data_IF_626712039570
#
_entry.id   IF_626712039570
#
_cell.length_a   1.000
_cell.length_b   1.000
_cell.length_c   1.000
_cell.angle_alpha   90.00
_cell.angle_beta   90.00
_cell.angle_gamma   90.00
#
_symmetry.space_group_name_H-M   'P 1'
#
loop_
_entity.id
_entity.type
_entity.pdbx_description
1 polymer ?
#
# COMPACT_ATOMS: atom_id res chain seq x y z
N UNK A 1 -46.57 -50.18 -36.63
CA UNK A 1 -45.34 -49.85 -37.78
C UNK A 1 -44.70 -48.34 -36.98
N UNK A 2 -43.74 -48.73 -35.98
CA UNK A 2 -42.99 -47.21 -35.31
C UNK A 2 -42.31 -46.66 -36.60
N UNK A 3 -41.66 -45.44 -36.38
CA UNK A 3 -41.10 -44.51 -35.36
C UNK A 3 -40.75 -43.48 -35.32
N UNK A 4 -40.59 -42.58 -33.73
CA UNK A 4 -39.33 -41.26 -34.17
C UNK A 4 -39.22 -40.82 -32.67
N UNK A 5 -37.95 -41.46 -32.56
CA UNK A 5 -37.05 -40.88 -31.40
C UNK A 5 -37.41 -39.13 -30.54
N UNK A 6 -37.20 -39.13 -29.67
CA UNK A 6 -36.35 -38.27 -28.95
C UNK A 6 -35.80 -38.38 -27.32
N UNK A 7 -34.49 -38.50 -27.02
CA UNK A 7 -34.20 -39.07 -25.66
C UNK A 7 -33.81 -37.63 -25.60
N UNK A 8 -34.19 -37.31 -24.03
CA UNK A 8 -33.89 -36.35 -23.21
C UNK A 8 -33.53 -36.27 -21.66
N UNK A 9 -33.00 -36.51 -20.91
CA UNK A 9 -33.00 -37.03 -19.73
C UNK A 9 -33.79 -35.49 -18.75
N UNK A 10 -34.75 -35.64 -17.99
CA UNK A 10 -35.07 -34.09 -17.66
C UNK A 10 -34.45 -33.98 -16.22
N UNK A 11 -33.62 -33.16 -15.64
CA UNK A 11 -32.95 -32.82 -14.51
C UNK A 11 -33.52 -32.85 -13.37
N UNK A 12 -35.36 -33.32 -13.34
CA UNK A 12 -36.37 -32.57 -12.16
C UNK A 12 -36.09 -33.59 -11.43
N UNK A 13 -36.00 -34.99 -11.41
CA UNK A 13 -36.26 -36.15 -10.82
C UNK A 13 -35.16 -36.43 -9.23
N UNK A 14 -34.04 -35.78 -9.32
CA UNK A 14 -33.02 -35.71 -8.44
C UNK A 14 -33.19 -34.34 -7.47
N UNK A 15 -34.47 -33.81 -7.18
CA UNK A 15 -34.24 -33.03 -5.96
C UNK A 15 -36.20 -33.32 -5.51
N UNK A 16 -36.96 -34.05 -5.90
CA UNK A 16 -38.50 -34.55 -5.37
C UNK A 16 -38.17 -35.15 -3.68
N UNK A 17 -36.97 -35.39 -2.91
CA UNK A 17 -36.80 -36.34 -2.15
C UNK A 17 -36.26 -35.08 -0.82
N UNK A 18 -36.63 -33.86 -0.67
CA UNK A 18 -36.70 -33.24 0.58
C UNK A 18 -38.20 -32.84 1.08
N UNK A 19 -38.90 -33.99 1.69
CA UNK A 19 -40.18 -34.07 2.32
C UNK A 19 -39.82 -33.08 3.95
N UNK A 20 -40.55 -31.97 3.71
CA UNK A 20 -40.47 -31.01 4.24
C UNK A 20 -41.69 -31.80 5.64
N UNK A 21 -40.92 -31.62 6.90
CA UNK A 21 -42.34 -32.38 7.89
C UNK A 21 -43.12 -31.39 8.39
N UNK A 22 -44.41 -31.25 7.82
CA UNK A 22 -45.28 -30.14 8.67
C UNK A 22 -45.68 -29.85 10.01
N UNK A 23 -44.92 -29.88 11.01
CA UNK A 23 -44.76 -29.23 12.53
C UNK A 23 -43.56 -28.34 12.68
N UNK A 24 -43.61 -27.35 11.91
CA UNK A 24 -43.18 -25.84 12.41
C UNK A 24 -43.51 -25.10 13.52
N UNK A 25 -44.36 -25.27 14.47
CA UNK A 25 -44.96 -24.30 15.46
C UNK A 25 -44.18 -24.50 16.97
N UNK A 26 -43.75 -26.16 17.20
CA UNK A 26 -43.54 -26.40 18.78
C UNK A 26 -42.03 -26.65 18.54
N UNK A 27 -40.94 -26.27 17.76
CA UNK A 27 -39.33 -26.46 17.62
C UNK A 27 -38.92 -24.94 17.38
N UNK A 28 -39.07 -24.01 18.03
CA UNK A 28 -38.62 -22.29 17.85
C UNK A 28 -37.60 -22.21 18.99
N UNK A 29 -38.13 -23.09 20.03
CA UNK A 29 -36.89 -23.03 21.49
C UNK A 29 -36.20 -23.68 21.41
N UNK A 30 -35.48 -24.65 20.93
CA UNK A 30 -34.57 -26.00 20.79
C UNK A 30 -33.62 -25.62 19.72
N UNK A 31 -33.73 -25.52 18.69
CA UNK A 31 -32.28 -25.23 17.97
C UNK A 31 -31.20 -24.24 18.45
N UNK A 32 -30.67 -24.24 19.71
CA UNK A 32 -29.54 -23.76 19.65
C UNK A 32 -28.18 -24.46 18.84
N UNK A 33 -28.50 -24.02 17.40
CA UNK A 33 -27.14 -24.04 16.80
C UNK A 33 -25.99 -23.82 17.82
N UNK A 34 -25.83 -25.11 18.22
CA UNK A 34 -24.23 -24.86 18.98
C UNK A 34 -23.44 -24.16 17.78
N UNK A 35 -22.57 -23.00 18.31
CA UNK A 35 -21.99 -22.28 17.01
C UNK A 35 -20.33 -23.14 17.21
N UNK A 36 -20.73 -24.11 16.17
CA UNK A 36 -19.36 -24.78 15.75
C UNK A 36 -18.61 -24.07 14.90
N UNK A 37 -18.96 -22.72 14.33
CA UNK A 37 -18.13 -21.62 14.05
C UNK A 37 -17.72 -20.08 14.90
N UNK A 38 -17.95 -20.72 15.56
CA UNK A 38 -16.89 -19.33 16.37
C UNK A 38 -15.46 -19.44 16.65
N UNK A 39 -14.90 -17.92 16.62
CA UNK A 39 -13.68 -17.71 16.57
C UNK A 39 -13.28 -18.90 18.04
N UNK A 40 -12.30 -18.98 17.31
CA UNK A 40 -11.31 -20.18 18.52
C UNK A 40 -10.94 -19.44 20.00
N UNK A 41 -11.31 -19.91 20.83
CA UNK A 41 -11.04 -19.65 21.96
C UNK A 41 -9.51 -18.77 22.18
N UNK A 42 -8.33 -19.13 21.43
CA UNK A 42 -7.29 -18.80 21.47
C UNK A 42 -7.49 -17.33 20.74
N UNK A 43 -8.40 -17.26 19.81
CA UNK A 43 -8.75 -16.51 18.98
C UNK A 43 -9.16 -15.05 19.49
N UNK A 44 -9.51 -14.61 20.83
CA UNK A 44 -9.82 -13.95 21.68
C UNK A 44 -8.72 -13.51 22.32
N UNK A 45 -7.92 -14.17 22.80
CA UNK A 45 -6.62 -13.79 23.42
C UNK A 45 -5.22 -13.29 22.37
N UNK A 46 -5.33 -13.65 21.48
CA UNK A 46 -4.16 -13.56 20.25
C UNK A 46 -5.04 -12.29 19.15
N UNK A 47 -6.17 -12.00 19.50
CA UNK A 47 -7.15 -10.50 19.05
C UNK A 47 -6.06 -9.48 18.65
N UNK A 48 -5.42 -9.51 19.70
CA UNK A 48 -4.66 -7.72 20.17
C UNK A 48 -3.31 -7.76 19.28
N UNK A 49 -2.62 -9.62 19.29
CA UNK A 49 -1.71 -9.58 18.14
C UNK A 49 -1.98 -9.04 17.01
N UNK A 50 -3.21 -9.74 16.14
CA UNK A 50 -3.64 -9.63 14.58
C UNK A 50 -4.06 -8.10 14.84
N UNK A 51 -4.32 -7.46 15.70
CA UNK A 51 -5.00 -6.13 15.33
C UNK A 51 -3.46 -5.37 15.35
N UNK A 52 -2.33 -5.52 16.02
CA UNK A 52 -1.33 -4.77 16.54
C UNK A 52 -0.21 -5.06 15.23
N UNK A 53 -0.85 -6.31 14.38
CA UNK A 53 0.35 -6.75 13.17
C UNK A 53 -0.42 -5.62 11.98
N UNK A 54 -1.81 -5.70 11.86
CA UNK A 54 -2.45 -4.98 11.04
C UNK A 54 -1.96 -3.02 10.95
N UNK A 55 -2.01 -3.16 12.32
CA UNK A 55 -1.56 -1.73 12.37
C UNK A 55 -0.14 -1.52 11.98
N UNK A 56 0.72 -2.57 12.40
CA UNK A 56 1.82 -2.38 11.38
C UNK A 56 2.10 -1.99 10.28
N UNK A 57 1.07 -3.24 9.40
CA UNK A 57 1.32 -2.82 8.21
C UNK A 57 0.80 -1.46 7.84
N UNK A 58 -0.11 -0.92 8.10
CA UNK A 58 -0.35 0.14 7.92
C UNK A 58 0.33 1.70 8.32
N UNK A 59 1.36 1.32 9.34
CA UNK A 59 2.00 2.47 9.98
C UNK A 59 3.39 1.97 8.57
N UNK A 60 3.68 0.38 8.39
CA UNK A 60 4.93 0.48 7.56
C UNK A 60 4.18 0.86 6.06
N UNK A 61 3.13 1.17 5.63
CA UNK A 61 2.86 1.62 4.33
C UNK A 61 3.00 3.33 4.16
N UNK A 62 2.31 4.05 5.87
CA UNK A 62 3.05 5.54 5.49
C UNK A 62 4.19 5.87 5.68
N UNK A 63 4.95 4.78 6.62
CA UNK A 63 6.64 5.23 6.96
C UNK A 63 7.09 5.18 5.11
N UNK A 64 6.79 4.07 4.43
CA UNK A 64 6.81 4.20 2.91
C UNK A 64 6.35 5.27 2.24
N UNK A 65 5.61 5.23 1.89
CA UNK A 65 4.94 6.97 1.18
C UNK A 65 5.43 8.07 1.59
N UNK A 66 5.66 8.29 3.17
CA UNK A 66 6.12 9.46 4.09
C UNK A 66 7.69 9.22 3.37
N UNK A 67 8.40 8.38 3.64
CA UNK A 67 9.87 8.64 3.51
C UNK A 67 10.28 8.83 2.15
N UNK A 68 9.47 8.31 1.08
CA UNK A 68 9.90 9.21 -0.27
C UNK A 68 9.80 10.47 -0.65
N UNK A 69 8.38 10.93 0.31
CA UNK A 69 8.57 12.39 0.24
C UNK A 69 9.56 12.95 0.84
N UNK A 70 9.98 12.55 2.54
CA UNK A 70 10.24 13.15 3.01
C UNK A 70 12.03 13.06 2.61
N UNK A 71 12.39 12.39 1.60
CA UNK A 71 14.02 12.15 1.01
C UNK A 71 14.04 13.62 0.53
N UNK A 72 12.87 14.14 0.08
CA UNK A 72 13.04 15.74 -1.00
C UNK A 72 12.70 16.90 0.51
N UNK A 73 13.11 16.72 1.38
CA UNK A 73 12.77 17.46 2.58
C UNK A 73 14.34 18.04 2.91
N UNK A 74 14.30 19.36 3.52
CA UNK A 74 15.31 20.63 3.77
C UNK A 74 15.80 19.46 5.16
N UNK A 75 14.52 18.66 6.15
CA UNK A 75 14.98 18.05 7.34
C UNK A 75 15.47 16.48 6.73
N UNK A 76 15.24 15.89 5.96
CA UNK A 76 16.43 14.77 5.47
C UNK A 76 17.79 15.16 5.40
N UNK A 77 18.22 16.42 4.72
CA UNK A 77 19.36 16.52 4.33
C UNK A 77 20.00 16.96 5.95
N UNK A 78 19.13 17.84 6.37
CA UNK A 78 20.20 18.75 7.81
C UNK A 78 19.82 17.58 9.24
N UNK A 79 19.31 16.70 9.44
CA UNK A 79 18.95 16.03 10.17
C UNK A 79 19.55 14.22 10.33
N UNK A 80 18.39 13.52 9.42
CA UNK A 80 18.65 12.12 9.16
C UNK A 80 19.83 11.80 8.32
N UNK A 81 19.79 12.44 7.12
CA UNK A 81 21.41 12.79 6.26
C UNK A 81 22.67 12.73 7.71
N UNK A 82 22.67 13.27 7.99
CA UNK A 82 24.12 13.89 9.12
C UNK A 82 24.03 12.62 10.60
N UNK A 83 22.80 12.20 10.90
CA UNK A 83 22.08 11.34 11.51
C UNK A 83 23.42 9.79 11.66
N UNK A 84 22.71 9.60 10.15
CA UNK A 84 23.34 8.28 9.52
C UNK A 84 24.44 8.79 8.85
N UNK A 85 25.09 9.84 8.71
CA UNK A 85 26.59 9.71 8.44
C UNK A 85 27.08 9.64 9.54
N UNK A 86 27.16 9.53 10.83
CA UNK A 86 27.35 9.90 11.67
C UNK A 86 27.79 8.32 12.36
N UNK A 87 26.83 7.04 11.91
CA UNK A 87 27.43 5.85 11.74
C UNK A 87 28.46 5.25 11.03
N UNK A 88 28.88 6.06 9.99
CA UNK A 88 29.79 5.42 9.18
C UNK A 88 31.23 6.23 9.21
N UNK A 89 30.78 7.12 10.17
CA UNK A 89 32.14 8.20 10.58
C UNK A 89 32.28 9.34 9.78
N UNK A 90 30.96 10.05 9.29
CA UNK A 90 30.76 11.30 8.71
C UNK A 90 30.76 12.14 10.27
N UNK A 91 31.56 13.77 10.18
CA UNK A 91 31.00 14.40 10.90
C UNK A 91 29.75 14.82 10.69
N UNK A 92 29.04 15.77 11.98
CA UNK A 92 27.70 15.80 11.77
C UNK A 92 27.79 17.19 10.77
N UNK A 93 27.30 17.48 10.48
CA UNK A 93 27.15 18.24 8.99
C UNK A 93 28.34 18.18 7.97
N UNK A 94 29.23 17.35 8.35
CA UNK A 94 30.04 17.31 7.60
C UNK A 94 29.86 17.20 5.61
N UNK A 95 30.27 17.76 4.69
CA UNK A 95 29.95 17.07 2.85
C UNK A 95 30.25 16.20 2.74
N UNK A 96 30.04 15.59 1.63
CA UNK A 96 30.97 14.69 0.64
C UNK A 96 32.55 14.80 1.26
N UNK A 97 33.01 15.73 1.27
CA UNK A 97 34.35 16.07 1.20
C UNK A 97 35.16 15.53 3.17
N UNK A 98 34.39 15.56 4.06
CA UNK A 98 34.50 15.28 5.44
C UNK A 98 34.78 14.26 5.87
N UNK A 99 35.20 13.39 5.15
CA UNK A 99 35.91 11.72 5.38
C UNK A 99 34.69 10.93 6.09
N UNK A 100 34.86 9.75 5.96
CA UNK A 100 34.18 9.00 6.36
C UNK A 100 33.58 8.53 4.99
N UNK A 101 32.54 7.25 5.00
CA UNK A 101 32.09 6.75 4.12
C UNK A 101 30.65 7.14 3.56
N UNK A 102 30.68 8.54 3.29
CA UNK A 102 29.74 9.16 3.06
C UNK A 102 28.76 8.19 1.76
N UNK A 103 29.16 7.60 1.16
CA UNK A 103 28.24 6.68 0.12
C UNK A 103 27.65 5.81 0.71
N UNK A 104 27.40 5.68 2.10
CA UNK A 104 26.35 4.97 2.45
C UNK A 104 25.03 5.36 3.09
N UNK A 105 25.08 6.39 3.09
CA UNK A 105 24.28 7.40 3.65
C UNK A 105 22.81 7.16 2.98
N UNK A 106 23.38 7.11 1.57
CA UNK A 106 21.98 6.82 0.37
C UNK A 106 21.17 5.54 0.86
N UNK A 107 22.24 4.42 0.29
CA UNK A 107 21.29 3.16 0.64
C UNK A 107 20.93 2.47 2.00
N UNK A 108 21.37 3.58 3.27
CA UNK A 108 21.17 2.94 4.68
C UNK A 108 19.75 3.67 4.40
N UNK A 109 19.65 4.84 4.20
CA UNK A 109 18.03 5.89 4.06
C UNK A 109 17.10 4.63 3.32
N UNK A 110 17.18 4.43 2.21
CA UNK A 110 16.38 3.40 1.14
C UNK A 110 16.80 1.84 1.91
N UNK A 111 17.44 1.32 2.62
CA UNK A 111 17.04 -0.07 3.20
C UNK A 111 16.19 0.42 4.52
N UNK A 112 16.04 1.37 5.06
CA UNK A 112 15.62 1.79 6.37
C UNK A 112 13.89 2.20 5.98
N UNK A 113 13.66 2.79 4.77
CA UNK A 113 12.32 3.45 4.43
C UNK A 113 11.74 2.88 3.78
N UNK A 114 12.47 2.33 3.00
CA UNK A 114 11.54 1.56 1.44
C UNK A 114 11.73 -0.21 1.78
N UNK A 115 13.01 -0.60 1.87
CA UNK A 115 12.98 -2.16 1.64
C UNK A 115 12.82 -3.15 3.67
N UNK A 116 12.98 -2.18 4.25
CA UNK A 116 12.14 -2.76 5.39
C UNK A 116 10.73 -2.78 6.54
N UNK A 117 10.30 -1.74 5.61
CA UNK A 117 8.72 -1.67 5.58
C UNK A 117 7.66 -2.56 5.05
N UNK A 118 8.47 -3.01 3.69
CA UNK A 118 8.22 -3.76 2.50
C UNK A 118 8.29 -5.65 2.93
N UNK A 119 9.64 -5.74 3.31
CA UNK A 119 9.58 -7.02 4.48
C UNK A 119 9.06 -7.27 5.64
N UNK A 120 8.81 -6.16 6.57
CA UNK A 120 7.63 -6.25 7.46
C UNK A 120 6.53 -6.24 7.43
N UNK A 121 6.18 -6.03 6.62
CA UNK A 121 4.70 -5.77 5.70
C UNK A 121 4.22 -7.61 5.33
N UNK A 122 5.35 -8.17 4.81
CA UNK A 122 5.15 -9.42 4.19
C UNK A 122 5.32 -10.60 4.93
N UNK A 123 6.40 -10.31 5.86
CA UNK A 123 6.72 -11.24 7.04
C UNK A 123 5.24 -11.28 8.02
N UNK A 124 5.07 -9.78 8.73
CA UNK A 124 3.61 -10.15 9.04
C UNK A 124 2.63 -10.50 8.49
N UNK A 125 2.07 -10.19 7.49
CA UNK A 125 0.82 -10.78 6.51
C UNK A 125 1.08 -12.53 6.26
N UNK A 126 2.43 -13.18 6.26
CA UNK A 126 2.50 -14.38 6.02
C UNK A 126 2.11 -15.11 7.44
N UNK A 127 2.60 -14.15 8.85
CA UNK A 127 2.46 -14.60 10.13
C UNK A 127 0.81 -15.05 10.42
N UNK A 128 0.23 -13.74 9.98
CA UNK A 128 -1.38 -13.51 10.00
C UNK A 128 -1.90 -14.73 9.56
N UNK A 129 -1.52 -15.00 8.04
CA UNK A 129 -1.73 -16.02 7.13
C UNK A 129 -1.77 -17.87 8.06
N UNK A 130 -0.37 -17.97 8.39
CA UNK A 130 0.03 -18.78 8.93
C UNK A 130 -0.79 -19.09 10.62
N UNK A 131 -0.99 -18.14 11.50
CA UNK A 131 -2.46 -18.56 12.39
C UNK A 131 -3.54 -18.95 12.14
N UNK A 132 -3.97 -18.57 11.03
CA UNK A 132 -5.70 -18.67 10.60
C UNK A 132 -5.64 -17.51 11.64
N UNK A 133 -5.30 -16.49 11.70
CA UNK A 133 -5.76 -15.20 12.13
C UNK A 133 -6.58 -14.19 11.52
N UNK A 134 -6.89 -14.96 9.85
CA UNK A 134 -7.93 -14.01 8.96
C UNK A 134 -9.31 -13.51 9.50
N UNK A 135 -9.63 -14.21 10.60
CA UNK A 135 -11.22 -14.10 11.31
C UNK A 135 -10.73 -12.44 12.33
N UNK A 136 -9.40 -12.32 12.69
CA UNK A 136 -9.35 -11.13 13.49
C UNK A 136 -8.89 -10.11 12.45
N UNK A 137 -10.03 -9.21 11.67
CA UNK A 137 -9.57 -8.11 11.17
C UNK A 137 -10.39 -7.31 11.79
N UNK A 138 -9.07 -6.37 12.01
CA UNK A 138 -9.95 -4.57 13.74
C UNK A 138 -11.25 -4.08 12.75
N UNK A 139 -12.47 -3.71 13.50
CA UNK A 139 -13.39 -3.38 12.65
C UNK A 139 -13.05 -2.27 12.26
N UNK A 140 -11.99 -1.22 12.63
CA UNK A 140 -11.56 0.02 12.36
C UNK A 140 -10.70 -0.09 10.89
N UNK A 141 -9.96 -1.51 10.68
CA UNK A 141 -9.06 -1.45 9.38
C UNK A 141 -9.99 -2.01 8.38
N UNK A 142 -10.79 -2.92 8.62
CA UNK A 142 -12.22 -3.11 8.10
C UNK A 142 -12.89 -1.96 7.55
N UNK A 143 -13.41 -1.10 8.43
CA UNK A 143 -13.97 0.20 8.52
C UNK A 143 -13.18 1.04 7.12
N UNK A 144 -11.65 1.00 7.72
CA UNK A 144 -10.95 1.72 6.46
C UNK A 144 -10.85 1.65 5.01
N UNK A 145 -10.61 -0.04 5.17
CA UNK A 145 -11.19 -0.59 3.87
C UNK A 145 -11.67 -0.82 3.05
N UNK A 146 -13.29 -0.74 3.20
CA UNK A 146 -14.14 -0.72 3.14
C UNK A 146 -14.42 1.18 2.37
N UNK A 147 -13.82 1.89 2.90
CA UNK A 147 -13.76 3.23 2.61
C UNK A 147 -12.57 3.68 1.22
N UNK A 148 -11.54 2.75 1.01
CA UNK A 148 -10.73 3.10 0.29
C UNK A 148 -11.23 1.92 -0.74
N UNK A 149 -12.17 0.94 -0.68
CA UNK A 149 -13.06 0.17 -2.05
C UNK A 149 -14.25 0.82 -2.20
N UNK A 150 -14.60 2.39 -1.35
CA UNK A 150 -15.94 2.57 -1.79
C UNK A 150 -15.75 3.15 -3.01
N UNK A 151 -15.80 2.58 -4.36
CA UNK A 151 -16.31 3.61 -5.39
C UNK A 151 -17.49 4.91 -5.30
N UNK A 152 -16.60 5.75 -5.53
CA UNK A 152 -17.35 7.31 -5.80
C UNK A 152 -18.43 7.59 -6.64
N UNK A 153 -19.66 7.61 -6.20
CA UNK A 153 -20.27 8.45 -7.52
C UNK A 153 -20.45 9.85 -7.50
N UNK A 154 -20.09 10.48 -8.80
CA UNK A 154 -20.11 11.64 -8.90
C UNK A 154 -21.53 11.33 -10.07
N UNK A 155 -21.92 12.87 -10.01
CA UNK A 155 -23.33 13.18 -10.99
C UNK A 155 -24.02 11.94 -11.47
N UNK A 156 -24.47 11.09 -10.66
CA UNK A 156 -25.32 9.15 -11.14
C UNK A 156 -24.23 8.52 -11.91
N UNK A 157 -22.95 8.70 -11.97
CA UNK A 157 -22.29 7.88 -12.86
C UNK A 157 -21.17 6.80 -11.58
N UNK A 158 -21.33 5.87 -11.51
CA UNK A 158 -20.31 5.30 -10.70
C UNK A 158 -19.25 5.21 -10.91
N UNK A 159 -17.71 5.96 -10.66
CA UNK A 159 -16.65 6.10 -11.23
C UNK A 159 -16.10 4.64 -11.08
N UNK A 160 -15.47 4.28 -12.22
CA UNK A 160 -14.84 3.11 -12.59
C UNK A 160 -13.48 2.80 -11.44
N UNK A 161 -13.01 3.68 -11.02
CA UNK A 161 -11.84 3.98 -9.87
C UNK A 161 -11.94 4.31 -8.73
N UNK A 162 -11.15 3.61 -7.66
CA UNK A 162 -11.87 3.19 -6.49
C UNK A 162 -11.23 4.53 -5.46
N UNK A 163 -11.37 4.73 -4.16
CA UNK A 163 -10.89 6.11 -3.80
C UNK A 163 -9.71 5.84 -3.26
N UNK A 164 -9.04 4.31 -2.98
CA UNK A 164 -7.93 3.72 -2.74
C UNK A 164 -6.31 4.52 -4.10
N UNK A 165 -7.49 4.39 -5.04
CA UNK A 165 -6.74 4.32 -6.14
C UNK A 165 -6.70 5.95 -6.59
N UNK A 166 -7.97 6.29 -6.38
CA UNK A 166 -7.72 7.97 -6.44
C UNK A 166 -6.81 8.54 -5.01
N UNK A 167 -6.69 8.22 -4.33
CA UNK A 167 -5.58 8.30 -3.30
C UNK A 167 -4.06 8.45 -3.50
N UNK A 168 -4.09 7.47 -4.50
CA UNK A 168 -2.63 6.57 -5.03
C UNK A 168 -2.38 7.77 -5.89
N UNK A 169 -3.43 7.85 -6.98
CA UNK A 169 -3.31 9.11 -7.78
C UNK A 169 -2.59 10.03 -7.53
N UNK A 170 -3.73 11.04 -6.26
CA UNK A 170 -3.67 12.62 -6.12
C UNK A 170 -1.87 12.56 -5.35
N UNK A 171 -1.73 11.76 -4.58
CA UNK A 171 -0.06 11.11 -3.75
C UNK A 171 0.66 11.05 -5.05
N UNK A 172 0.79 10.13 -6.11
CA UNK A 172 1.75 10.36 -7.30
C UNK A 172 1.79 11.39 -7.90
N UNK A 173 0.73 11.91 -8.30
CA UNK A 173 0.74 13.32 -9.08
C UNK A 173 1.03 14.36 -8.04
N UNK A 174 0.67 14.79 -6.99
CA UNK A 174 0.91 15.48 -5.68
C UNK A 174 2.58 15.37 -5.29
N UNK A 175 3.29 14.36 -5.62
CA UNK A 175 4.16 13.53 -5.27
C UNK A 175 5.31 14.61 -6.35
N UNK A 176 4.90 13.91 -7.43
CA UNK A 176 5.49 14.62 -8.95
C UNK A 176 5.98 16.05 -9.16
N UNK A 177 4.59 16.86 -8.49
CA UNK A 177 4.75 18.66 -8.42
C UNK A 177 5.58 18.85 -7.61
N UNK A 178 5.40 18.10 -6.07
CA UNK A 178 6.43 18.28 -5.11
C UNK A 178 7.75 18.67 -5.74
N UNK A 179 8.30 17.06 -5.96
CA UNK A 179 9.72 17.02 -6.16
C UNK A 179 9.83 18.21 -7.38
N UNK A 180 9.18 18.28 -8.09
CA UNK A 180 9.62 19.11 -9.18
C UNK A 180 10.03 20.47 -8.82
N UNK A 181 9.22 21.12 -8.17
CA UNK A 181 9.19 22.56 -7.11
C UNK A 181 10.61 22.68 -6.34
N UNK A 182 10.51 21.28 -5.63
CA UNK A 182 11.37 21.96 -4.66
C UNK A 182 12.73 21.46 -5.25
N UNK A 183 13.06 20.99 -6.10
CA UNK A 183 14.68 20.94 -6.67
C UNK A 183 14.78 21.57 -8.28
N UNK A 184 13.65 22.19 -8.77
CA UNK A 184 13.40 23.47 -9.39
C UNK A 184 13.74 24.61 -8.72
N UNK A 185 13.71 24.88 -7.91
CA UNK A 185 13.70 26.22 -6.63
C UNK A 185 15.07 26.19 -6.28
N UNK A 186 15.40 25.27 -5.82
CA UNK A 186 16.84 25.08 -5.58
C UNK A 186 18.00 25.00 -6.55
N UNK A 187 17.83 24.80 -7.92
CA UNK A 187 18.64 25.36 -8.67
C UNK A 187 18.60 26.56 -9.01
N UNK A 188 17.65 26.79 -9.46
CA UNK A 188 17.37 28.78 -9.58
C UNK A 188 18.29 29.56 -8.50
N UNK A 189 17.91 28.90 -7.66
CA UNK A 189 18.43 29.94 -6.50
C UNK A 189 20.60 29.03 -6.25
N UNK A 190 20.88 28.02 -6.45
CA UNK A 190 22.09 28.23 -6.99
C UNK A 190 22.72 28.43 -8.05
N UNK A 191 21.93 28.48 -8.98
CA UNK A 191 22.29 29.53 -10.47
C UNK A 191 22.56 30.76 -10.22
N UNK A 192 21.77 31.34 -9.41
CA UNK A 192 21.57 32.91 -9.00
C UNK A 192 22.83 33.11 -8.16
N UNK A 193 23.32 32.29 -7.02
CA UNK A 193 24.43 32.71 -6.62
C UNK A 193 25.54 32.74 -7.11
N UNK A 194 25.63 31.87 -8.53
CA UNK A 194 26.78 31.54 -9.27
C UNK A 194 26.75 32.63 -10.16
N UNK A 195 25.83 33.83 -10.23
CA UNK A 195 25.84 34.71 -11.18
C UNK A 195 25.62 34.22 -12.60
N UNK A 196 25.14 33.13 -12.71
CA UNK A 196 25.16 32.82 -14.41
C UNK A 196 24.05 33.41 -14.93
N UNK A 197 24.09 34.13 -16.31
CA UNK A 197 23.43 34.11 -17.34
C UNK A 197 22.33 33.13 -17.37
N UNK A 198 20.91 33.65 -17.39
CA UNK A 198 19.77 32.84 -17.85
C UNK A 198 19.99 32.66 -19.40
N UNK A 199 20.34 31.47 -20.03
CA UNK A 199 20.78 31.66 -21.01
C UNK A 199 19.72 29.94 -21.28
N UNK A 200 18.96 30.10 -22.24
CA UNK A 200 18.16 28.64 -23.10
C UNK A 200 18.41 27.65 -22.70
N UNK A 201 19.84 27.13 -22.92
CA UNK A 201 20.36 25.76 -22.50
C UNK A 201 20.20 25.46 -21.19
N UNK A 202 20.67 26.64 -20.23
CA UNK A 202 20.36 26.56 -18.71
C UNK A 202 19.75 26.32 -18.16
N UNK A 203 18.30 26.57 -18.79
CA UNK A 203 16.69 26.53 -18.86
C UNK A 203 16.63 24.89 -19.29
N UNK A 204 16.82 24.85 -20.42
CA UNK A 204 16.51 23.44 -20.86
C UNK A 204 17.26 22.10 -19.65
N UNK A 205 18.82 22.32 -19.21
CA UNK A 205 19.35 21.80 -18.44
C UNK A 205 18.63 21.33 -17.12
N UNK A 206 18.45 22.59 -16.50
CA UNK A 206 17.85 22.72 -15.47
C UNK A 206 16.17 21.85 -15.13
N UNK A 207 15.32 21.93 -16.08
CA UNK A 207 14.31 21.05 -16.31
C UNK A 207 14.20 19.49 -16.38
N UNK A 208 15.26 19.56 -17.46
CA UNK A 208 15.81 18.58 -17.67
C UNK A 208 16.64 17.38 -16.48
N UNK A 209 17.21 17.45 -15.89
CA UNK A 209 17.67 17.50 -14.47
C UNK A 209 16.75 17.45 -14.07
N UNK A 210 15.72 17.92 -13.23
CA UNK A 210 14.43 18.13 -12.44
C UNK A 210 13.57 16.95 -12.82
N UNK A 211 13.59 17.35 -13.81
CA UNK A 211 12.63 15.44 -15.25
C UNK A 211 13.31 14.42 -14.40
N UNK A 212 14.42 14.38 -14.31
CA UNK A 212 15.36 12.97 -13.78
C UNK A 212 14.92 12.68 -12.55
N UNK A 213 14.87 13.82 -11.74
CA UNK A 213 14.34 13.49 -10.10
C UNK A 213 13.12 12.53 -9.78
N UNK A 214 12.28 13.79 -11.18
CA UNK A 214 11.01 12.89 -11.05
C UNK A 214 11.03 11.44 -11.33
N UNK A 215 11.63 11.34 -12.65
CA UNK A 215 11.61 9.99 -12.98
C UNK A 215 12.25 9.00 -11.89
N UNK A 216 13.05 9.12 -11.25
CA UNK A 216 13.16 8.40 -9.93
C UNK A 216 12.57 8.11 -8.57
N UNK A 217 11.46 9.27 -8.12
CA UNK A 217 10.40 9.10 -7.49
C UNK A 217 9.23 8.44 -8.18
N UNK A 218 9.22 7.97 -9.46
CA UNK A 218 8.54 7.38 -10.38
C UNK A 218 8.23 5.98 -10.45
N UNK A 219 10.16 5.87 -10.57
CA UNK A 219 10.81 4.70 -10.24
C UNK A 219 10.08 3.47 -8.82
N UNK A 220 10.74 5.14 -7.85
CA UNK A 220 10.23 3.90 -6.19
C UNK A 220 9.22 3.52 -6.10
N UNK A 221 7.59 3.96 -6.96
CA UNK A 221 6.13 3.51 -6.83
C UNK A 221 6.43 2.64 -7.81
N UNK A 222 7.02 1.99 -8.78
CA UNK A 222 7.00 0.78 -9.76
C UNK A 222 7.82 -0.46 -8.94
N UNK A 223 7.95 -0.31 -8.26
CA UNK A 223 8.37 -1.72 -7.30
C UNK A 223 7.20 -2.31 -6.39
N UNK A 224 6.06 -1.11 -6.32
CA UNK A 224 4.34 -1.71 -5.99
C UNK A 224 3.78 -3.16 -6.96
N UNK A 225 3.54 -2.42 -7.92
CA UNK A 225 2.85 -3.61 -8.99
C UNK A 225 4.05 -4.43 -8.95
N UNK A 226 5.30 -4.17 -9.66
CA UNK A 226 6.54 -5.31 -9.77
C UNK A 226 5.81 -6.53 -8.80
N UNK A 227 5.72 -6.27 -7.09
CA UNK A 227 5.46 -7.23 -7.11
C UNK A 227 4.25 -7.61 -7.04
N UNK A 228 3.98 -8.84 -7.48
CA UNK A 228 2.50 -9.47 -7.63
C UNK A 228 2.06 -9.84 -6.43
N UNK A 229 2.61 -9.86 -5.23
CA UNK A 229 1.93 -10.05 -3.79
C UNK A 229 2.44 -8.91 -3.07
N UNK A 230 2.11 -7.63 -3.71
CA UNK A 230 2.40 -6.34 -3.00
C UNK A 230 1.05 -6.61 -2.16
N UNK A 231 1.01 -6.77 -0.41
CA UNK A 231 -0.18 -6.53 0.58
C UNK A 231 -0.90 -4.88 0.01
N UNK A 232 -0.07 -3.86 0.28
CA UNK A 232 -0.28 -2.48 -0.08
C UNK A 232 -1.31 -2.50 -1.22
N UNK A 233 -0.93 -3.23 -2.46
CA UNK A 233 -1.77 -3.08 -3.53
C UNK A 233 -3.16 -3.63 -2.80
N UNK A 234 -3.42 -4.78 -2.31
CA UNK A 234 -4.69 -5.43 -1.78
C UNK A 234 -5.28 -4.83 -0.70
N UNK A 235 -4.84 -4.35 -0.23
CA UNK A 235 -5.59 -3.02 0.82
C UNK A 235 -6.32 -2.05 0.37
N UNK A 236 -5.70 -1.43 -0.65
CA UNK A 236 -5.98 0.06 -1.53
C UNK A 236 -6.97 -0.78 -2.75
N UNK A 237 -6.92 -1.69 -2.97
CA UNK A 237 -8.17 -2.50 -3.79
C UNK A 237 -7.68 -2.18 -5.64
N UNK A 238 -5.90 -1.67 -5.70
CA UNK A 238 -6.14 -1.34 -6.98
C UNK A 238 -5.70 -2.34 -7.56
N UNK A 239 -6.22 -3.24 -8.57
CA UNK A 239 -6.33 -4.03 -9.67
C UNK A 239 -5.11 -3.67 -10.89
N UNK A 240 -4.10 -4.31 -10.36
CA UNK A 240 -3.14 -4.27 -11.47
C UNK A 240 -3.01 -5.79 -12.39
N UNK A 241 -3.78 -6.00 -12.95
CA UNK A 241 -3.69 -6.75 -13.68
C UNK A 241 -4.61 -6.69 -15.31
#
# INVERSE_FOLDING_TARGET
MTPSSAMTPRPESEFTHLATPDNLQDKHESLGFSRKFGPSTWTRHYGYLGNAAQFVILVSMFLYAYGQIFYYSDAYTKTVSSNIGTWYGVPAGGGRDAGGHYEMIRPTFFFLFCFLPIVASLVLLELLKHFNVRRITSNYILTFTRLLRRKPSIFDRVAPVSLGEILFLVFLIGGNVYVFQYFYVRRVERNRERDREFNFELYLEMVALTLGFVCVYNMAFLFLPATRNCVWMEFLNISYA
#
